data_IF_554233970296
#
_entry.id   IF_554233970296
#
_cell.length_a   1.000
_cell.length_b   1.000
_cell.length_c   1.000
_cell.angle_alpha   90.00
_cell.angle_beta   90.00
_cell.angle_gamma   90.00
#
_symmetry.space_group_name_H-M   'P 1'
#
loop_
_entity.id
_entity.type
_entity.pdbx_description
1 polymer ?
#
# COMPACT_ATOMS: atom_id res chain seq x y z
N UNK A 1 5.95 21.01 0.71
CA UNK A 1 4.59 20.63 0.02
C UNK A 1 4.26 19.50 0.62
N UNK A 2 3.11 19.01 1.07
CA UNK A 2 2.81 17.57 1.80
C UNK A 2 2.32 16.63 0.37
N UNK A 3 2.97 15.43 0.70
CA UNK A 3 2.80 14.53 -0.38
C UNK A 3 1.16 13.92 -0.97
N UNK A 4 0.71 13.80 0.07
CA UNK A 4 -1.12 13.91 -0.17
C UNK A 4 -1.28 14.52 0.85
N UNK A 5 -2.78 15.44 0.53
CA UNK A 5 -3.77 15.65 1.29
C UNK A 5 -5.22 15.05 0.99
N UNK A 6 -5.49 14.90 2.04
CA UNK A 6 -6.82 14.55 2.28
C UNK A 6 -7.77 15.51 2.98
N UNK A 7 -9.18 15.76 2.19
CA UNK A 7 -9.74 17.00 3.20
C UNK A 7 -11.34 16.63 3.16
N UNK A 8 -11.52 16.36 4.16
CA UNK A 8 -13.13 15.70 4.46
C UNK A 8 -13.69 15.12 3.48
N UNK A 9 -12.95 13.82 3.24
CA UNK A 9 -13.33 13.45 2.20
C UNK A 9 -14.65 12.07 2.85
N UNK A 10 -15.67 12.13 2.33
CA UNK A 10 -16.43 10.93 2.20
C UNK A 10 -16.94 9.84 0.72
N UNK A 11 -17.10 8.85 1.55
CA UNK A 11 -17.58 7.94 0.65
C UNK A 11 -19.06 7.14 1.04
N UNK A 12 -19.88 6.94 0.13
CA UNK A 12 -20.83 5.81 0.26
C UNK A 12 -21.49 4.82 -0.62
N UNK A 13 -21.34 3.68 -0.37
CA UNK A 13 -21.92 2.52 -1.45
C UNK A 13 -23.14 2.30 -0.93
N UNK A 14 -24.70 2.45 -1.68
CA UNK A 14 -25.81 2.37 -0.78
C UNK A 14 -26.29 2.86 0.12
N UNK A 15 -26.90 1.84 1.04
CA UNK A 15 -26.46 2.36 2.04
C UNK A 15 -25.59 2.57 3.55
N UNK A 16 -24.61 2.31 2.91
CA UNK A 16 -23.07 2.15 3.79
C UNK A 16 -22.44 3.01 3.40
N UNK A 17 -21.76 3.53 4.34
CA UNK A 17 -20.74 5.11 4.30
C UNK A 17 -19.46 4.47 4.84
N UNK A 18 -18.82 4.20 3.54
CA UNK A 18 -17.59 3.57 4.00
C UNK A 18 -16.12 4.57 3.84
N UNK A 19 -16.32 5.38 4.15
CA UNK A 19 -15.60 6.98 4.87
C UNK A 19 -16.61 7.68 4.86
N UNK A 20 -16.17 8.65 5.96
CA UNK A 20 -16.94 9.47 6.59
C UNK A 20 -16.20 10.70 7.54
N UNK A 21 -16.07 11.61 6.29
CA UNK A 21 -14.95 12.88 6.59
C UNK A 21 -13.90 12.72 6.84
N UNK A 22 -13.04 11.65 6.51
CA UNK A 22 -11.59 11.79 6.74
C UNK A 22 -10.88 12.52 6.11
N UNK A 23 -9.82 13.04 7.20
CA UNK A 23 -8.82 14.08 6.94
C UNK A 23 -7.15 13.42 7.37
N UNK A 24 -6.74 13.91 6.56
CA UNK A 24 -5.10 13.61 6.95
C UNK A 24 -4.29 13.51 5.66
N UNK A 25 -2.97 14.00 6.16
CA UNK A 25 -1.95 14.91 5.71
C UNK A 25 -0.69 13.67 5.42
N UNK A 26 0.09 13.43 4.60
CA UNK A 26 1.22 12.69 4.42
C UNK A 26 2.22 13.61 3.86
N UNK A 27 3.70 13.26 4.57
CA UNK A 27 4.50 14.02 3.97
C UNK A 27 5.57 13.35 2.91
N UNK A 28 6.39 13.62 2.31
CA UNK A 28 7.11 13.29 1.06
C UNK A 28 8.27 12.25 1.74
N UNK A 29 8.55 11.28 1.08
CA UNK A 29 9.43 10.10 1.69
C UNK A 29 9.03 9.51 3.29
N UNK A 30 7.45 9.52 3.73
CA UNK A 30 7.03 8.97 4.55
C UNK A 30 6.61 7.61 4.29
N UNK A 31 6.67 6.69 5.29
CA UNK A 31 5.79 5.40 5.41
C UNK A 31 4.72 5.47 6.08
N UNK A 32 3.60 5.55 5.24
CA UNK A 32 2.79 5.10 6.65
C UNK A 32 1.68 4.15 6.60
N UNK A 33 1.02 3.80 7.88
CA UNK A 33 0.12 2.53 7.39
C UNK A 33 -0.86 3.06 7.61
N UNK A 34 -2.32 2.07 6.78
CA UNK A 34 -3.69 2.65 7.17
C UNK A 34 -3.76 1.31 7.65
N UNK A 35 -4.57 1.04 9.48
CA UNK A 35 -4.49 -0.08 10.07
C UNK A 35 -5.81 -0.21 10.69
N UNK A 36 -6.43 -0.95 10.55
CA UNK A 36 -7.86 -1.08 10.54
C UNK A 36 -8.64 -2.49 10.33
N UNK A 37 -10.01 -3.04 10.52
CA UNK A 37 -10.42 -4.40 10.73
C UNK A 37 -10.71 -4.64 9.00
N UNK A 38 -11.26 -5.25 8.88
CA UNK A 38 -11.77 -5.93 7.72
C UNK A 38 -13.12 -5.20 7.49
N UNK A 39 -13.39 -4.22 6.07
CA UNK A 39 -14.61 -3.28 6.22
C UNK A 39 -14.18 -1.71 6.59
N UNK A 40 -13.77 -1.35 7.71
CA UNK A 40 -13.21 -0.63 8.29
C UNK A 40 -12.96 0.93 7.48
N UNK A 41 -12.80 0.62 5.64
CA UNK A 41 -12.73 1.46 4.79
C UNK A 41 -11.42 1.99 4.35
N UNK A 42 -10.76 1.16 4.65
CA UNK A 42 -8.94 1.82 4.16
C UNK A 42 -9.06 1.49 2.58
N UNK A 43 -9.72 0.19 2.08
CA UNK A 43 -9.14 -0.05 0.51
C UNK A 43 -9.65 1.12 -0.03
N UNK A 44 -11.54 1.51 0.26
CA UNK A 44 -11.79 2.66 -0.31
C UNK A 44 -11.44 3.97 -0.06
N UNK A 45 -10.68 4.11 0.99
CA UNK A 45 -9.92 5.16 1.11
C UNK A 45 -8.33 5.27 0.04
N UNK A 46 -7.93 4.06 -0.28
CA UNK A 46 -6.67 4.25 -1.08
C UNK A 46 -7.02 4.39 -2.10
N UNK A 47 -7.90 3.87 -2.98
CA UNK A 47 -8.44 3.33 -4.37
C UNK A 47 -9.20 4.98 -4.67
N UNK A 48 -9.68 5.78 -3.65
CA UNK A 48 -9.74 7.32 -4.01
C UNK A 48 -8.45 8.19 -3.99
N UNK A 49 -7.41 7.66 -3.15
CA UNK A 49 -5.99 8.30 -3.00
C UNK A 49 -5.15 8.17 -4.70
N UNK A 50 -5.49 7.17 -5.10
CA UNK A 50 -4.94 6.42 -6.62
C UNK A 50 -5.93 6.63 -7.66
N UNK A 51 -7.00 7.53 -7.54
CA UNK A 51 -7.77 7.99 -8.32
C UNK A 51 -8.65 6.86 -8.98
N UNK A 52 -9.00 5.71 -8.32
CA UNK A 52 -9.54 4.65 -8.61
C UNK A 52 -11.23 5.09 -8.53
N UNK A 53 -11.94 5.92 -7.13
CA UNK A 53 -12.67 5.83 -7.18
C UNK A 53 -12.73 7.45 -7.23
N UNK A 54 -13.78 8.25 -6.85
CA UNK A 54 -14.16 9.51 -7.02
C UNK A 54 -14.87 9.59 -5.55
N UNK A 55 -14.45 10.50 -4.51
CA UNK A 55 -15.07 10.70 -3.14
C UNK A 55 -16.65 11.25 -3.58
N UNK A 56 -17.70 11.05 -2.53
CA UNK A 56 -18.40 11.71 -2.96
C UNK A 56 -19.10 13.33 -2.03
N UNK A 57 -17.58 13.24 -1.35
CA UNK A 57 -17.67 14.79 -0.79
C UNK A 57 -15.77 15.14 -0.58
N UNK A 58 -15.24 15.92 -0.47
CA UNK A 58 -14.12 16.50 -0.07
C UNK A 58 -12.98 16.62 -0.89
N UNK A 59 -11.74 17.02 -0.68
CA UNK A 59 -11.15 16.29 -2.47
C UNK A 59 -9.93 15.69 -1.77
N UNK A 60 -9.33 15.04 -3.16
CA UNK A 60 -8.04 14.46 -2.61
C UNK A 60 -6.64 15.13 -3.49
N UNK A 61 -5.75 15.66 -2.93
CA UNK A 61 -4.54 16.16 -3.59
C UNK A 61 -3.03 15.31 -3.55
N UNK A 62 -2.64 15.06 -4.56
CA UNK A 62 -1.36 14.64 -4.40
C UNK A 62 0.02 15.53 -5.22
N UNK A 63 0.38 16.86 -4.32
CA UNK A 63 1.91 17.36 -4.64
C UNK A 63 0.64 18.60 -5.27
N UNK A 64 -0.26 18.96 -4.10
CA UNK A 64 -1.33 19.57 -4.78
C UNK A 64 -1.97 19.69 -6.08
N UNK A 65 -2.30 18.71 -6.62
CA UNK A 65 -2.95 18.66 -7.80
C UNK A 65 -3.87 17.19 -7.28
N UNK A 66 -5.11 17.52 -8.11
CA UNK A 66 -6.53 16.45 -8.12
C UNK A 66 -6.48 15.83 -8.89
N UNK A 67 -6.69 14.56 -9.37
CA UNK A 67 -6.93 13.66 -10.18
C UNK A 67 -7.95 13.77 -11.29
N UNK A 68 -9.09 14.87 -11.23
CA UNK A 68 -9.70 15.52 -12.34
C UNK A 68 -9.36 16.54 -13.23
N UNK A 69 -7.94 17.16 -12.97
CA UNK A 69 -7.63 17.87 -13.63
C UNK A 69 -6.04 17.29 -14.55
N UNK A 70 -5.34 16.46 -13.40
CA UNK A 70 -3.80 15.96 -13.80
C UNK A 70 -3.76 14.55 -13.55
N UNK A 71 -4.99 13.95 -13.92
CA UNK A 71 -4.49 12.11 -14.00
C UNK A 71 -3.55 12.00 -14.82
N UNK A 72 -3.17 12.82 -16.23
CA UNK A 72 -1.71 12.10 -16.70
C UNK A 72 -0.65 12.56 -15.99
N UNK A 73 -0.58 13.34 -15.39
CA UNK A 73 0.66 13.61 -14.46
C UNK A 73 1.14 12.84 -13.00
N UNK A 74 -0.30 12.80 -12.37
CA UNK A 74 -0.69 12.05 -11.47
C UNK A 74 0.34 10.08 -11.45
N UNK A 75 -0.83 9.67 -12.73
CA UNK A 75 -0.49 8.67 -13.45
C UNK A 75 1.44 8.01 -13.64
N UNK A 76 2.07 9.11 -13.72
CA UNK A 76 3.52 8.54 -13.65
C UNK A 76 4.26 8.66 -12.69
N UNK A 77 3.67 9.33 -11.39
CA UNK A 77 4.70 9.13 -10.27
C UNK A 77 3.87 8.56 -9.19
N UNK A 78 3.02 7.44 -9.67
CA UNK A 78 2.20 6.73 -8.77
C UNK A 78 2.36 5.53 -9.20
N UNK A 79 2.83 4.18 -8.35
CA UNK A 79 2.69 2.76 -8.27
C UNK A 79 1.63 2.27 -7.57
N UNK A 80 1.43 1.29 -8.42
CA UNK A 80 0.00 0.49 -7.38
C UNK A 80 0.64 -0.61 -7.07
N UNK A 81 0.27 -1.41 -6.05
CA UNK A 81 -0.24 -2.95 -6.24
C UNK A 81 -1.08 -3.67 -5.18
N UNK A 82 -1.97 -4.22 -6.31
CA UNK A 82 -3.51 -4.11 -5.61
C UNK A 82 -3.26 -5.29 -5.07
N UNK A 83 -3.97 -6.20 -3.94
CA UNK A 83 -4.43 -6.99 -2.94
C UNK A 83 -4.71 -8.48 -3.99
N UNK A 84 -5.18 -8.51 -4.80
CA UNK A 84 -5.20 -9.46 -6.20
C UNK A 84 -4.55 -8.90 -7.63
N UNK A 85 -3.20 -9.51 -7.38
CA UNK A 85 -2.74 -8.71 -8.74
C UNK A 85 -2.45 -9.88 -10.01
N UNK A 86 -3.06 -10.15 -10.80
CA UNK A 86 -3.23 -11.46 -11.74
C UNK A 86 -2.57 -10.97 -12.98
N UNK A 87 -1.34 -12.00 -12.93
CA UNK A 87 -0.43 -11.59 -14.30
C UNK A 87 -0.77 -12.87 -15.53
N UNK A 88 -0.14 -12.19 -16.96
CA UNK A 88 -0.83 -13.05 -17.79
C UNK A 88 0.30 -14.52 -17.53
N UNK A 89 -0.32 -15.90 -16.91
CA UNK A 89 0.32 -17.31 -16.86
C UNK A 89 1.56 -17.04 -17.27
N UNK A 90 0.89 -17.51 -19.16
CA UNK A 90 2.40 -17.46 -19.79
C UNK A 90 3.55 -16.87 -20.18
N UNK A 91 3.23 -15.73 -19.74
CA UNK A 91 4.80 -14.63 -19.62
C UNK A 91 5.68 -14.96 -18.35
N UNK A 92 6.57 -14.91 -18.54
CA UNK A 92 7.93 -14.80 -18.02
C UNK A 92 7.78 -13.96 -16.76
N UNK A 93 8.62 -13.51 -15.57
CA UNK A 93 8.42 -12.28 -15.13
C UNK A 93 9.85 -11.47 -15.95
N UNK A 94 10.36 -11.39 -16.48
CA UNK A 94 10.89 -10.43 -17.68
C UNK A 94 9.75 -10.20 -18.50
N UNK A 95 8.92 -11.02 -19.11
CA UNK A 95 8.26 -10.55 -20.23
C UNK A 95 7.51 -9.33 -20.06
N UNK A 96 6.76 -10.24 -18.46
CA UNK A 96 5.80 -9.40 -18.05
C UNK A 96 6.19 -8.29 -17.51
N UNK A 97 7.10 -7.89 -16.95
CA UNK A 97 7.86 -6.47 -17.01
C UNK A 97 8.51 -5.62 -17.91
N UNK A 98 8.91 -6.12 -18.96
CA UNK A 98 8.74 -5.56 -20.30
C UNK A 98 8.00 -5.16 -21.16
N UNK A 99 6.27 -5.82 -20.86
CA UNK A 99 4.84 -5.78 -21.27
C UNK A 99 4.72 -4.24 -20.33
N UNK A 100 4.95 -4.07 -18.93
CA UNK A 100 4.58 -2.95 -18.61
C UNK A 100 5.38 -2.09 -18.31
N UNK A 101 6.92 -2.62 -18.51
CA UNK A 101 7.61 -0.90 -18.88
C UNK A 101 7.25 -0.31 -20.36
N UNK A 102 6.72 -0.93 -20.87
CA UNK A 102 6.66 -0.04 -22.58
C UNK A 102 5.49 0.62 -22.43
N UNK A 103 4.35 0.34 -21.49
CA UNK A 103 3.14 1.68 -21.18
C UNK A 103 4.07 2.77 -20.85
N UNK A 104 5.22 3.08 -19.85
CA UNK A 104 5.98 4.05 -19.95
C UNK A 104 7.19 4.62 -20.65
N UNK A 105 7.44 3.79 -21.73
CA UNK A 105 8.10 3.65 -22.67
C UNK A 105 9.74 3.11 -22.22
N UNK A 106 9.65 2.63 -21.29
CA UNK A 106 11.10 2.01 -20.11
C UNK A 106 12.05 1.18 -21.28
N UNK A 107 13.06 1.23 -20.99
CA UNK A 107 13.96 -0.02 -21.76
C UNK A 107 14.24 -1.26 -20.62
N UNK A 108 15.12 -2.05 -20.93
CA UNK A 108 16.01 -3.39 -20.50
C UNK A 108 16.66 -3.07 -19.21
N UNK A 109 16.79 -1.81 -18.94
CA UNK A 109 18.12 -1.13 -17.82
C UNK A 109 17.16 -0.82 -16.45
N UNK A 110 15.93 -0.87 -16.91
CA UNK A 110 15.10 -0.25 -15.49
C UNK A 110 14.21 -1.77 -15.19
N UNK A 111 14.41 -2.51 -16.63
CA UNK A 111 13.53 -3.94 -15.84
C UNK A 111 14.55 -4.45 -15.16
N UNK A 112 15.82 -4.98 -15.39
CA UNK A 112 16.84 -5.10 -14.73
C UNK A 112 16.97 -5.07 -13.29
N UNK A 113 16.84 -3.53 -13.10
CA UNK A 113 17.00 -2.51 -12.21
C UNK A 113 15.83 -2.98 -11.00
N UNK A 114 14.47 -3.20 -11.80
CA UNK A 114 13.13 -3.62 -10.59
C UNK A 114 13.72 -5.01 -10.47
N UNK A 115 13.82 -6.15 -11.07
CA UNK A 115 14.67 -7.09 -11.05
C UNK A 115 15.39 -7.92 -9.98
N UNK A 116 16.42 -7.23 -9.66
CA UNK A 116 17.44 -6.99 -8.93
C UNK A 116 16.72 -6.63 -7.23
N UNK A 117 15.78 -5.16 -7.59
CA UNK A 117 14.97 -4.61 -5.96
C UNK A 117 14.46 -5.68 -5.53
N UNK A 118 13.75 -6.26 -6.47
CA UNK A 118 12.63 -7.47 -5.81
C UNK A 118 13.48 -8.59 -5.48
N UNK A 119 14.38 -9.10 -5.76
CA UNK A 119 15.17 -10.39 -5.63
C UNK A 119 14.62 -11.13 -6.44
N UNK A 120 14.30 -10.76 -7.79
CA UNK A 120 13.68 -12.16 -8.87
C UNK A 120 14.54 -12.29 -9.95
N UNK A 121 15.90 -12.43 -9.66
CA UNK A 121 16.95 -12.91 -10.90
C UNK A 121 17.27 -14.07 -10.82
N UNK A 122 16.86 -14.63 -10.02
CA UNK A 122 16.80 -16.14 -10.13
C UNK A 122 15.75 -16.70 -10.81
N UNK A 123 14.70 -16.23 -10.66
CA UNK A 123 13.45 -16.64 -11.74
C UNK A 123 12.71 -16.14 -12.60
N UNK A 124 13.71 -14.79 -13.20
CA UNK A 124 13.32 -14.01 -14.06
C UNK A 124 12.81 -14.32 -15.75
N UNK A 125 13.15 -15.66 -15.58
CA UNK A 125 12.81 -16.45 -16.73
C UNK A 125 11.45 -17.63 -16.54
N UNK A 126 11.27 -17.81 -14.93
CA UNK A 126 9.87 -18.24 -15.12
C UNK A 126 8.91 -17.70 -15.72
N UNK A 127 7.72 -18.75 -15.57
CA UNK A 127 6.21 -18.35 -16.17
C UNK A 127 5.46 -17.59 -14.60
N UNK A 128 4.99 -16.43 -14.88
CA UNK A 128 4.29 -16.05 -14.04
C UNK A 128 3.06 -17.07 -12.96
N UNK A 129 2.00 -17.85 -14.00
CA UNK A 129 1.29 -18.92 -13.84
C UNK A 129 2.22 -20.11 -12.38
N UNK A 130 3.28 -20.15 -12.60
CA UNK A 130 4.43 -20.61 -11.55
C UNK A 130 5.03 -20.42 -10.56
N UNK A 131 4.58 -19.27 -10.07
CA UNK A 131 5.10 -18.08 -8.97
C UNK A 131 4.89 -18.96 -7.78
N UNK A 132 5.34 -19.21 -6.65
CA UNK A 132 5.00 -18.81 -5.25
C UNK A 132 3.73 -17.47 -5.06
N UNK A 133 3.24 -17.71 -3.84
CA UNK A 133 2.63 -16.26 -3.43
C UNK A 133 3.58 -15.61 -3.37
N UNK A 134 4.75 -15.23 -2.38
CA UNK A 134 6.34 -13.94 -2.46
C UNK A 134 6.60 -13.86 -3.50
N UNK A 135 6.76 -15.22 -4.50
CA UNK A 135 7.37 -14.13 -5.62
C UNK A 135 5.88 -13.90 -6.53
N UNK A 136 5.20 -13.93 -6.11
CA UNK A 136 4.18 -13.14 -7.47
C UNK A 136 4.04 -11.72 -6.95
N UNK A 137 4.14 -11.67 -5.42
CA UNK A 137 3.57 -10.78 -4.27
C UNK A 137 5.28 -9.59 -5.19
N UNK A 138 6.28 -10.07 -4.83
CA UNK A 138 7.80 -9.71 -5.49
C UNK A 138 7.50 -9.28 -6.45
N UNK A 139 7.05 -9.66 -7.93
CA UNK A 139 6.36 -9.45 -9.31
C UNK A 139 5.59 -8.25 -8.91
N UNK A 140 4.11 -8.12 -8.25
CA UNK A 140 3.13 -7.27 -7.79
C UNK A 140 4.11 -5.77 -7.48
N UNK A 141 4.90 -5.81 -6.79
CA UNK A 141 5.77 -5.01 -6.12
C UNK A 141 6.77 -4.06 -7.81
N UNK A 142 7.16 -5.01 -8.37
CA UNK A 142 8.51 -4.86 -9.28
C UNK A 142 7.60 -4.64 -9.98
N UNK A 143 6.24 -4.40 -10.41
CA UNK A 143 5.76 -3.79 -11.87
C UNK A 143 4.98 -2.19 -11.38
N UNK A 144 4.69 -2.32 -10.09
CA UNK A 144 4.28 -1.50 -9.25
C UNK A 144 5.55 0.05 -8.77
N UNK A 145 6.78 -0.74 -9.23
CA UNK A 145 8.13 0.35 -8.65
C UNK A 145 8.45 1.30 -10.14
N UNK A 146 7.90 0.26 -11.57
CA UNK A 146 8.70 0.53 -12.86
C UNK A 146 9.01 2.16 -13.15
N UNK A 147 7.94 2.44 -13.27
CA UNK A 147 7.98 4.56 -13.45
C UNK A 147 8.56 5.08 -12.38
N UNK A 148 9.37 4.36 -11.37
CA UNK A 148 9.93 5.01 -10.81
C UNK A 148 9.11 6.43 -9.69
N UNK A 149 8.09 5.23 -8.96
CA UNK A 149 7.33 5.99 -8.44
C UNK A 149 7.59 7.39 -6.97
N UNK A 150 7.09 8.17 -6.99
CA UNK A 150 7.17 9.07 -5.74
C UNK A 150 5.86 8.76 -4.61
N UNK A 151 5.16 8.40 -5.09
CA UNK A 151 3.96 7.44 -4.16
C UNK A 151 3.91 6.25 -4.89
N UNK A 152 3.63 5.01 -3.20
CA UNK A 152 3.81 3.44 -3.83
C UNK A 152 2.30 3.27 -3.11
N UNK A 153 1.73 3.18 -3.31
CA UNK A 153 0.33 2.24 -2.82
C UNK A 153 0.26 0.81 -3.02
N UNK A 154 -0.47 0.18 -2.26
CA UNK A 154 -0.05 -1.47 -1.16
C UNK A 154 -1.04 -1.87 -0.64
N UNK A 155 -1.62 -2.20 -1.17
CA UNK A 155 -2.66 -3.11 -0.66
C UNK A 155 -2.79 -4.18 -0.08
N UNK A 156 -2.81 -4.33 1.31
CA UNK A 156 -2.53 -6.01 2.20
C UNK A 156 -1.11 -6.08 1.00
N UNK A 157 -0.25 -5.65 1.45
CA UNK A 157 0.71 -6.63 0.72
C UNK A 157 1.78 -8.03 0.90
N UNK A 158 1.14 -8.44 2.12
CA UNK A 158 1.97 -9.33 2.90
C UNK A 158 0.56 -10.22 3.07
N UNK A 159 -0.79 -10.33 2.65
CA UNK A 159 -1.99 -10.77 3.31
C UNK A 159 -2.12 -12.42 2.43
N UNK A 160 -1.54 -13.48 3.40
CA UNK A 160 -1.31 -14.76 2.90
C UNK A 160 -0.30 -15.18 2.45
N UNK A 161 0.69 -14.31 2.88
CA UNK A 161 2.30 -14.92 2.69
C UNK A 161 2.83 -15.63 3.89
N UNK A 162 3.53 -16.40 4.11
CA UNK A 162 4.55 -17.82 4.63
C UNK A 162 5.23 -16.45 5.28
N UNK A 163 5.53 -16.96 6.74
CA UNK A 163 6.82 -15.23 7.65
C UNK A 163 7.51 -15.29 6.82
N UNK A 164 8.70 -16.42 5.76
CA UNK A 164 9.75 -15.68 5.37
C UNK A 164 9.35 -15.04 3.92
N UNK A 165 8.64 -15.60 3.20
CA UNK A 165 8.21 -14.48 1.87
C UNK A 165 7.75 -13.26 2.51
N UNK A 166 7.02 -12.79 4.08
CA UNK A 166 6.81 -11.54 4.44
C UNK A 166 7.93 -11.25 5.15
N UNK A 167 8.82 -11.22 5.58
CA UNK A 167 10.05 -10.42 6.51
C UNK A 167 10.90 -10.23 4.68
N UNK A 168 11.24 -11.31 4.09
CA UNK A 168 11.77 -10.97 2.14
C UNK A 168 11.39 -9.69 2.01
N UNK A 169 9.63 -9.59 1.56
CA UNK A 169 8.79 -8.21 1.34
C UNK A 169 9.41 -7.08 2.48
N UNK A 170 8.84 -7.29 3.47
CA UNK A 170 9.64 -6.26 4.43
C UNK A 170 10.85 -5.92 4.26
N UNK A 171 12.23 -6.51 3.87
CA UNK A 171 13.50 -6.08 4.16
C UNK A 171 13.55 -5.52 2.32
N UNK A 172 12.57 -5.70 1.34
CA UNK A 172 12.94 -5.03 0.19
C UNK A 172 12.48 -3.51 0.55
N UNK A 173 11.23 -3.71 0.99
CA UNK A 173 10.43 -2.06 1.49
C UNK A 173 11.49 -1.35 2.29
N UNK A 174 12.09 -1.83 3.09
CA UNK A 174 13.12 -1.09 4.03
C UNK A 174 14.41 -0.58 3.17
N UNK A 175 14.37 -1.28 2.33
CA UNK A 175 15.51 -0.73 1.47
C UNK A 175 15.25 0.42 0.57
N UNK A 176 13.83 0.14 0.55
CA UNK A 176 12.90 1.07 -0.40
C UNK A 176 13.13 2.94 0.41
N UNK A 177 12.67 2.50 1.72
CA UNK A 177 12.51 3.35 2.53
C UNK A 177 14.08 4.42 2.75
N UNK A 178 15.05 3.66 3.11
CA UNK A 178 16.32 4.22 3.18
C UNK A 178 16.84 4.74 2.01
N UNK A 179 16.30 4.70 0.73
CA UNK A 179 16.87 5.50 -0.37
C UNK A 179 15.98 7.03 -0.05
N UNK A 180 14.70 7.40 0.51
CA UNK A 180 14.30 8.62 1.39
C UNK A 180 13.50 9.17 -0.29
N UNK A 181 13.49 8.90 -1.12
CA UNK A 181 12.29 8.84 -2.35
C UNK A 181 11.30 8.82 -2.69
N UNK A 182 10.40 7.82 -2.01
CA UNK A 182 9.30 7.33 -2.76
C UNK A 182 8.32 7.45 -0.91
N UNK A 183 7.28 7.79 -1.21
CA UNK A 183 6.07 7.65 0.00
C UNK A 183 5.61 6.59 -0.15
N UNK A 184 5.38 5.92 1.09
CA UNK A 184 4.72 4.25 0.73
C UNK A 184 3.54 4.69 1.16
N UNK A 185 2.33 4.51 0.59
CA UNK A 185 0.94 4.19 1.98
C UNK A 185 0.45 2.74 1.76
N UNK A 186 0.55 2.01 2.85
CA UNK A 186 -0.17 1.11 3.14
C UNK A 186 -1.08 0.46 3.62
N UNK A 187 -1.94 -0.26 2.89
CA UNK A 187 -3.17 -0.75 3.89
C UNK A 187 -2.85 -2.51 4.41
N UNK A 188 -3.21 -2.37 6.19
CA UNK A 188 -2.83 -3.48 6.56
C UNK A 188 -4.02 -4.15 7.48
N UNK A 189 -3.89 -5.31 7.72
CA UNK A 189 -4.35 -5.32 9.44
C UNK A 189 -3.42 -6.16 10.28
N UNK A 190 -2.42 -6.45 9.90
CA UNK A 190 -1.18 -6.38 10.61
C UNK A 190 -0.39 -5.91 11.59
N UNK A 191 -0.43 -5.55 12.83
CA UNK A 191 0.44 -4.48 13.70
C UNK A 191 1.65 -4.19 13.64
N UNK A 192 2.48 -5.73 13.11
CA UNK A 192 3.70 -5.71 13.00
C UNK A 192 4.30 -5.50 11.74
N UNK A 193 3.49 -5.52 10.96
CA UNK A 193 3.96 -4.85 9.17
C UNK A 193 3.64 -3.23 9.80
N UNK A 194 2.35 -2.57 9.90
CA UNK A 194 2.91 -1.32 10.30
C UNK A 194 3.68 -0.71 11.67
N UNK A 195 4.30 -1.92 12.57
CA UNK A 195 5.53 -1.18 13.89
C UNK A 195 6.59 -1.94 12.54
N UNK A 196 6.79 -2.78 11.92
CA UNK A 196 8.22 -2.77 11.15
C UNK A 196 8.64 -1.74 10.36
N UNK A 197 7.59 -1.45 9.43
CA UNK A 197 7.80 -0.80 8.15
C UNK A 197 7.22 0.70 7.99
N UNK A 198 6.65 1.04 8.46
CA UNK A 198 5.80 2.89 8.84
C UNK A 198 6.44 3.27 9.77
N UNK A 199 6.49 4.89 9.53
CA UNK A 199 7.02 5.82 10.61
C UNK A 199 5.63 6.70 11.29
N UNK A 200 4.42 6.35 10.21
CA UNK A 200 3.21 7.35 10.80
C UNK A 200 1.87 5.95 10.91
N UNK A 201 1.51 5.90 11.39
CA UNK A 201 0.03 4.63 11.44
C UNK A 201 -0.94 5.61 11.58
N UNK A 202 -2.03 5.21 10.79
CA UNK A 202 -3.26 5.91 11.11
C UNK A 202 -4.33 4.61 11.20
N UNK A 203 -4.93 5.12 12.25
CA UNK A 203 -6.18 3.42 12.83
C UNK A 203 -7.33 4.29 12.09
N UNK A 204 -7.80 3.15 11.46
CA UNK A 204 -9.33 3.60 11.08
C UNK A 204 -10.33 2.62 11.44
N UNK A 205 -11.45 2.56 11.93
CA UNK A 205 -12.38 1.84 12.34
C UNK A 205 -13.85 2.63 11.69
N UNK A 206 -14.48 1.46 11.28
CA UNK A 206 -15.86 2.16 10.69
C UNK A 206 -16.11 3.43 9.82
N UNK A 207 -15.07 3.64 8.85
CA UNK A 207 -15.03 4.65 8.05
C UNK A 207 -14.80 6.28 8.84
N UNK A 208 -13.81 6.04 10.15
CA UNK A 208 -13.24 7.13 10.42
C UNK A 208 -11.78 6.69 10.94
N UNK A 209 -11.03 7.86 11.18
CA UNK A 209 -10.09 8.04 11.67
C UNK A 209 -9.93 7.87 13.15
N UNK A 210 -9.71 6.72 14.14
CA UNK A 210 -9.69 7.10 15.87
C UNK A 210 -8.50 7.66 16.03
N UNK A 211 -7.77 7.07 15.88
CA UNK A 211 -6.06 8.04 16.03
C UNK A 211 -5.37 7.71 14.77
N UNK A 212 -3.86 8.69 14.86
CA UNK A 212 -3.17 9.02 13.52
C UNK A 212 -1.77 9.52 14.66
N UNK A 213 -0.36 9.20 14.30
CA UNK A 213 0.76 9.77 14.91
C UNK A 213 2.03 8.67 14.45
N UNK A 214 2.89 8.89 14.95
CA UNK A 214 4.13 8.09 15.45
C UNK A 214 4.46 6.90 16.05
N UNK A 215 4.88 5.88 16.20
CA UNK A 215 4.21 4.45 17.05
C UNK A 215 4.72 4.84 18.33
N UNK A 216 5.59 5.65 18.79
CA UNK A 216 6.07 6.13 20.24
C UNK A 216 4.68 7.39 20.95
N UNK A 217 4.51 7.56 19.91
CA UNK A 217 3.23 8.94 20.39
C UNK A 217 1.69 8.04 20.26
N UNK A 218 1.55 6.92 19.40
CA UNK A 218 0.45 6.42 19.92
C UNK A 218 0.63 5.46 20.91
N UNK A 219 1.73 5.11 21.66
CA UNK A 219 1.50 4.04 22.59
C UNK A 219 1.93 4.79 23.72
N UNK A 220 0.93 4.73 24.85
CA UNK A 220 0.94 4.89 26.06
C UNK A 220 1.12 4.36 27.17
N UNK A 221 0.41 4.93 28.29
CA UNK A 221 0.93 3.50 29.87
C UNK A 221 -0.29 2.55 30.04
N UNK A 222 -1.38 2.67 28.94
CA UNK A 222 -2.07 1.62 28.90
C UNK A 222 -2.76 0.69 28.16
N UNK A 223 -1.28 0.99 26.91
CA UNK A 223 -1.20 0.47 25.57
C UNK A 223 0.35 0.38 24.91
N UNK A 224 0.86 -0.76 25.43
CA UNK A 224 2.00 -1.26 25.06
C UNK A 224 2.68 -1.56 23.81
N UNK A 225 1.90 -1.99 22.95
CA UNK A 225 2.02 -2.38 21.36
C UNK A 225 0.45 -1.65 20.60
N UNK A 226 0.61 -1.74 19.32
CA UNK A 226 -0.49 -1.60 18.72
C UNK A 226 -1.76 -2.41 18.63
N UNK A 227 -1.98 -3.59 19.04
CA UNK A 227 -2.50 -4.92 19.82
C UNK A 227 -3.43 -4.06 20.53
N UNK A 228 -3.12 -3.47 21.36
CA UNK A 228 -3.85 -3.31 23.20
C UNK A 228 -4.10 -1.61 22.99
N UNK A 229 -4.01 -1.12 21.96
CA UNK A 229 -4.28 0.59 22.02
C UNK A 229 -5.52 0.09 20.74
N UNK A 230 -5.38 -0.84 19.76
CA UNK A 230 -6.34 -1.08 18.93
C UNK A 230 -7.89 -1.35 19.73
N UNK A 231 -7.92 -2.12 20.85
CA UNK A 231 -8.63 -3.17 21.64
C UNK A 231 -8.77 -2.17 22.65
N UNK A 232 -8.65 -0.82 23.12
CA UNK A 232 -8.78 0.14 24.08
C UNK A 232 -9.70 1.08 23.04
N UNK A 233 -8.84 1.31 22.10
CA UNK A 233 -10.12 2.27 20.99
C UNK A 233 -11.43 1.68 21.02
N UNK A 234 -11.61 0.48 20.14
CA UNK A 234 -12.76 -0.41 19.88
C UNK A 234 -13.43 -1.53 20.74
N UNK A 235 -13.05 -1.58 21.39
CA UNK A 235 -13.11 -2.64 22.24
C UNK A 235 -13.08 -4.54 21.75
N UNK A 236 -12.65 -4.11 20.76
CA UNK A 236 -12.59 -5.16 19.22
C UNK A 236 -11.03 -6.04 19.27
N UNK A 237 -10.58 -7.13 19.38
CA UNK A 237 -9.71 -7.70 18.31
C UNK A 237 -9.62 -7.43 16.94
N UNK A 238 -8.39 -7.23 15.96
CA UNK A 238 -8.43 -7.34 14.60
C UNK A 238 -8.50 -9.16 15.14
N UNK A 239 -9.32 -9.43 14.17
CA UNK A 239 -9.24 -11.26 13.88
C UNK A 239 -8.27 -11.45 13.33
N UNK A 240 -7.36 -12.33 14.28
CA UNK A 240 -6.88 -13.34 13.45
C UNK A 240 -7.02 -13.92 11.99
N UNK A 241 -5.82 -14.34 11.58
CA UNK A 241 -6.51 -15.25 10.31
C UNK A 241 -7.33 -16.37 10.73
N UNK A 242 -8.40 -16.68 9.54
CA UNK A 242 -9.08 -18.33 10.26
C UNK A 242 -7.73 -19.04 10.29
N UNK A 243 -7.46 -19.97 11.19
CA UNK A 243 -6.05 -21.12 11.31
C UNK A 243 -7.35 -21.74 10.33
N UNK A 244 -6.39 -22.23 8.94
CA UNK A 244 -6.68 -23.07 8.27
C UNK A 244 -6.86 -24.40 8.25
N UNK A 245 -7.59 -25.20 8.91
CA UNK A 245 -7.92 -26.53 9.59
C UNK A 245 -7.58 -27.46 8.00
#
# INVERSE_FOLDING_TARGET
MNQIEVRNVEKSFKDTKAVRGVSLTIQPGEFVALLGPNGAGKTTLVEMMEGLKKPDKGEILIQGKNWHKHEKELRKIIGLSLQETRFTEKLTIRETLRLFASFFKLGEERVNEVITLTELESKEKSYAGTLSGGQRQRLALAVALLNHPEVLFLDEPTTGLDPHSRLDLWNILKGLKDQGKTTLILTTHYMEEAESLCDHIIILDEGKILREGQLHELLDENSHNLDELFINLTGKKLSEEPQIK
#
